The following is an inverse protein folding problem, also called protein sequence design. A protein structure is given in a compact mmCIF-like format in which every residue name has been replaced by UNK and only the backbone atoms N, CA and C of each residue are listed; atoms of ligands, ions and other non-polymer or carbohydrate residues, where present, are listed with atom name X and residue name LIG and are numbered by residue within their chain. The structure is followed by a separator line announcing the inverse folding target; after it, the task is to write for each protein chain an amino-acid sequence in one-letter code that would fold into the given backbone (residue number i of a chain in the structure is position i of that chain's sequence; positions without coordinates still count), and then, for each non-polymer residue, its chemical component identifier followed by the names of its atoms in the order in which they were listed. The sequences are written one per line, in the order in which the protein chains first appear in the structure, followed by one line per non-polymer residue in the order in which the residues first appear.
data_IF_006481161395
#
_entry.id   IF_006481161395
#
_cell.length_a   1.000
_cell.length_b   1.000
_cell.length_c   1.000
_cell.angle_alpha   90.00
_cell.angle_beta   90.00
_cell.angle_gamma   90.00
#
_symmetry.space_group_name_H-M   'P 1'
#
loop_
_entity.id
_entity.type
_entity.pdbx_description
1 polymer ?
#
# COMPACT_ATOMS: atom_id res chain seq x y z
N UNK A 1 -38.28 55.60 6.37
CA UNK A 1 -37.17 56.03 7.53
C UNK A 1 -35.53 55.20 7.17
N UNK A 2 -34.63 56.39 6.45
CA UNK A 2 -33.77 57.01 7.54
C UNK A 2 -32.82 55.62 7.85
N UNK A 3 -31.57 55.81 7.83
CA UNK A 3 -30.86 56.56 7.31
C UNK A 3 -29.04 55.98 7.31
N UNK A 4 -28.21 56.36 6.34
CA UNK A 4 -26.52 56.52 6.67
C UNK A 4 -26.16 55.00 6.71
N UNK A 5 -24.27 54.38 6.70
CA UNK A 5 -23.53 55.25 5.89
C UNK A 5 -22.40 54.47 5.56
N UNK A 6 -22.30 54.81 4.46
CA UNK A 6 -20.51 55.11 4.66
C UNK A 6 -18.94 53.82 5.19
N UNK A 7 -18.08 53.54 4.15
CA UNK A 7 -17.49 53.91 3.86
C UNK A 7 -16.57 53.22 3.42
N UNK A 8 -15.21 53.47 2.55
CA UNK A 8 -13.77 53.12 2.61
C UNK A 8 -13.51 52.09 2.79
N UNK A 9 -12.39 51.10 1.98
CA UNK A 9 -11.70 51.44 1.11
C UNK A 9 -10.58 50.47 0.31
N UNK A 10 -10.28 50.65 -0.83
CA UNK A 10 -8.97 49.78 -1.02
C UNK A 10 -7.74 49.71 -0.24
N UNK A 11 -7.20 48.97 -0.14
CA UNK A 11 -5.70 48.63 -0.49
C UNK A 11 -5.29 47.14 -0.87
N UNK A 12 -4.17 47.15 -1.44
CA UNK A 12 -3.57 45.61 -2.69
C UNK A 12 -2.89 45.33 -1.65
N UNK A 13 -2.45 43.91 -2.98
CA UNK A 13 -0.89 43.60 -3.25
C UNK A 13 -1.01 41.78 -2.72
N UNK A 14 -0.76 41.24 -3.86
CA UNK A 14 0.52 40.19 -4.28
C UNK A 14 1.02 39.32 -3.32
N UNK A 15 1.11 38.04 -2.95
CA UNK A 15 1.57 36.87 -3.92
C UNK A 15 1.80 35.28 -3.84
N UNK A 16 1.85 34.68 -4.70
CA UNK A 16 1.55 33.19 -4.96
C UNK A 16 2.53 32.26 -3.97
N UNK A 17 1.82 31.28 -3.92
CA UNK A 17 2.15 29.90 -3.43
C UNK A 17 1.23 28.90 -3.68
N UNK A 18 2.04 27.98 -4.49
CA UNK A 18 1.22 26.43 -4.82
C UNK A 18 1.02 25.90 -4.01
N UNK A 19 0.03 24.50 -3.96
CA UNK A 19 0.16 23.55 -4.22
C UNK A 19 -0.89 22.33 -4.54
N UNK A 20 -0.76 21.65 -5.29
CA UNK A 20 -1.77 20.73 -5.64
C UNK A 20 -2.14 19.12 -4.90
N UNK A 21 -3.61 19.28 -4.49
CA UNK A 21 -4.04 18.11 -4.22
C UNK A 21 -5.23 17.77 -4.64
N UNK A 22 -5.56 17.65 -6.04
CA UNK A 22 -6.66 17.07 -6.85
C UNK A 22 -7.30 15.69 -6.36
N UNK A 23 -8.48 15.92 -5.64
CA UNK A 23 -8.96 14.51 -5.33
C UNK A 23 -9.88 14.22 -7.15
N UNK A 24 -9.77 13.03 -6.75
CA UNK A 24 -10.66 12.48 -8.20
C UNK A 24 -11.87 12.70 -7.44
N UNK A 25 -12.67 13.03 -8.31
CA UNK A 25 -14.14 13.17 -8.56
C UNK A 25 -14.82 12.22 -9.40
N UNK A 26 -15.12 10.73 -9.23
CA UNK A 26 -15.91 9.64 -9.90
C UNK A 26 -17.24 10.58 -10.56
N UNK A 27 -17.69 11.11 -11.93
CA UNK A 27 -18.43 11.29 -12.57
C UNK A 27 -18.74 10.33 -13.70
N UNK A 28 -20.32 9.46 -13.19
CA UNK A 28 -20.75 8.57 -14.06
C UNK A 28 -22.25 10.04 -14.44
N UNK A 29 -22.42 9.66 -15.57
CA UNK A 29 -24.04 9.67 -16.25
C UNK A 29 -23.53 9.92 -18.11
N UNK A 30 -25.03 9.27 -18.59
CA UNK A 30 -25.42 9.31 -19.86
C UNK A 30 -25.56 10.04 -21.16
N UNK A 31 -25.94 9.74 -22.04
CA UNK A 31 -25.98 9.84 -23.62
C UNK A 31 -26.93 10.59 -23.65
N UNK A 32 -26.57 11.29 -25.01
CA UNK A 32 -27.67 11.47 -26.00
C UNK A 32 -26.82 11.87 -27.49
N UNK A 33 -27.52 12.24 -28.36
CA UNK A 33 -27.52 12.17 -29.39
C UNK A 33 -26.66 13.39 -30.78
N UNK A 34 -26.26 12.92 -31.67
CA UNK A 34 -26.16 12.89 -33.25
C UNK A 34 -25.33 13.79 -34.31
N UNK A 35 -25.02 13.90 -34.97
CA UNK A 35 -24.66 14.50 -36.33
C UNK A 35 -22.96 14.69 -36.92
N UNK A 36 -22.42 14.69 -37.56
CA UNK A 36 -21.91 15.59 -38.24
C UNK A 36 -20.44 14.38 -39.16
N UNK A 37 -20.36 14.78 -40.70
CA UNK A 37 -19.30 14.12 -41.34
C UNK A 37 -18.14 15.26 -41.83
N UNK A 38 -16.84 14.57 -41.80
CA UNK A 38 -15.67 14.72 -43.22
C UNK A 38 -14.10 14.76 -42.22
N UNK A 39 -13.68 14.28 -43.09
CA UNK A 39 -12.34 13.80 -43.29
C UNK A 39 -11.50 14.72 -43.65
N UNK A 40 -10.33 14.58 -42.97
CA UNK A 40 -8.71 15.08 -43.35
C UNK A 40 -7.83 14.74 -42.27
N UNK A 41 -6.71 13.69 -42.80
CA UNK A 41 -5.48 13.60 -43.80
C UNK A 41 -4.38 13.91 -42.88
N UNK A 42 -3.32 12.64 -42.75
CA UNK A 42 -1.94 12.60 -42.28
C UNK A 42 -1.67 12.06 -41.35
N UNK A 43 -1.16 11.21 -40.89
CA UNK A 43 0.18 11.07 -40.50
C UNK A 43 0.45 9.60 -40.06
N UNK A 44 1.35 8.62 -40.12
CA UNK A 44 1.23 7.27 -39.43
C UNK A 44 2.07 7.47 -38.64
N UNK A 45 2.19 7.82 -37.38
CA UNK A 45 3.67 7.41 -36.60
C UNK A 45 3.51 5.80 -36.48
N UNK A 46 4.56 5.21 -36.84
CA UNK A 46 5.08 3.68 -36.27
C UNK A 46 5.42 4.35 -35.20
N UNK A 47 5.45 3.38 -33.53
CA UNK A 47 6.10 2.69 -33.28
C UNK A 47 5.21 1.55 -32.33
N UNK A 48 5.62 0.51 -33.10
CA UNK A 48 5.34 -1.05 -32.38
C UNK A 48 6.75 -1.14 -31.21
N UNK A 49 5.95 -0.72 -29.75
CA UNK A 49 6.78 -1.32 -28.74
C UNK A 49 6.44 -2.96 -28.33
N UNK A 50 7.16 -3.57 -29.32
CA UNK A 50 7.15 -5.10 -28.45
C UNK A 50 8.48 -5.23 -27.43
N UNK A 51 7.89 -5.25 -26.33
CA UNK A 51 8.55 -5.61 -25.15
C UNK A 51 9.18 -6.65 -25.28
N UNK A 52 10.73 -6.59 -25.23
CA UNK A 52 11.83 -7.74 -24.87
C UNK A 52 11.22 -8.78 -23.48
N UNK A 53 10.19 -9.88 -23.25
CA UNK A 53 10.64 -10.52 -22.11
C UNK A 53 11.72 -11.78 -22.25
N UNK A 54 12.06 -11.04 -20.96
CA UNK A 54 13.70 -12.24 -20.51
C UNK A 54 13.10 -13.05 -19.71
N UNK A 55 12.94 -14.74 -20.33
CA UNK A 55 12.57 -15.48 -19.91
C UNK A 55 13.06 -16.90 -20.60
N UNK A 56 14.57 -17.08 -20.71
CA UNK A 56 15.34 -18.15 -21.32
C UNK A 56 15.40 -19.11 -20.15
N UNK A 57 14.56 -19.83 -19.59
CA UNK A 57 14.75 -21.24 -18.99
C UNK A 57 14.17 -22.11 -19.07
N UNK A 58 14.18 -22.84 -20.38
CA UNK A 58 13.78 -24.73 -20.04
C UNK A 58 14.19 -24.88 -21.55
N UNK A 59 15.23 -26.42 -21.25
CA UNK A 59 14.79 -27.16 -22.52
C UNK A 59 15.32 -27.51 -23.84
N UNK A 60 16.18 -27.55 -23.85
CA UNK A 60 17.23 -28.12 -24.70
C UNK A 60 16.66 -29.94 -25.21
N UNK A 61 15.74 -29.78 -25.79
CA UNK A 61 16.20 -31.64 -26.08
C UNK A 61 15.95 -31.91 -27.70
N UNK A 62 17.17 -32.14 -27.87
CA UNK A 62 17.71 -32.42 -29.35
C UNK A 62 16.99 -33.75 -29.63
N UNK A 63 16.18 -33.71 -30.40
CA UNK A 63 15.98 -35.00 -31.21
C UNK A 63 16.51 -35.53 -32.99
N UNK A 64 17.91 -36.02 -32.59
CA UNK A 64 18.39 -36.41 -33.88
C UNK A 64 17.55 -38.29 -34.02
N UNK A 65 17.28 -38.47 -34.30
CA UNK A 65 16.72 -39.48 -34.61
C UNK A 65 16.76 -39.95 -36.71
N UNK A 66 17.39 -41.01 -36.97
CA UNK A 66 17.98 -41.38 -38.09
C UNK A 66 17.30 -41.66 -39.28
N UNK A 67 17.34 -40.89 -40.53
CA UNK A 67 16.56 -41.49 -41.17
C UNK A 67 17.74 -42.61 -42.49
N UNK A 68 16.89 -44.01 -41.96
CA UNK A 68 17.53 -44.86 -42.78
C UNK A 68 16.38 -45.57 -43.31
N UNK A 69 16.21 -45.80 -44.71
CA UNK A 69 15.63 -47.04 -45.74
C UNK A 69 14.76 -46.16 -46.84
N UNK A 70 15.53 -46.56 -48.11
CA UNK A 70 14.45 -46.13 -49.03
C UNK A 70 13.77 -47.52 -49.74
N UNK A 71 12.37 -47.10 -50.52
CA UNK A 71 12.56 -47.50 -51.50
C UNK A 71 10.65 -47.57 -51.65
N UNK A 72 10.35 -47.15 -53.26
CA UNK A 72 9.15 -47.06 -53.62
C UNK A 72 8.27 -46.42 -53.73
N UNK A 73 8.09 -45.34 -54.18
CA UNK A 73 7.15 -44.53 -55.70
C UNK A 73 5.94 -44.69 -55.63
N UNK A 74 5.32 -43.24 -55.96
CA UNK A 74 4.09 -43.17 -56.73
C UNK A 74 2.77 -42.92 -55.78
N UNK A 75 1.83 -42.15 -55.79
CA UNK A 75 1.49 -41.15 -56.78
C UNK A 75 1.02 -39.69 -55.33
N UNK A 76 1.97 -38.72 -56.07
CA UNK A 76 1.11 -37.46 -54.73
C UNK A 76 -0.62 -36.85 -56.06
N UNK A 77 -1.54 -37.57 -54.47
CA UNK A 77 -3.07 -36.70 -54.73
C UNK A 77 -3.25 -35.55 -53.31
N UNK A 78 -3.84 -34.91 -53.42
CA UNK A 78 -4.36 -33.77 -53.13
C UNK A 78 -5.22 -34.22 -52.37
N UNK A 79 -5.36 -33.84 -50.60
CA UNK A 79 -6.33 -33.90 -50.12
C UNK A 79 -7.72 -35.42 -50.51
N UNK A 80 -7.39 -36.35 -50.30
CA UNK A 80 -8.71 -37.04 -49.81
C UNK A 80 -9.11 -36.87 -48.53
N UNK A 81 -9.59 -35.62 -48.27
CA UNK A 81 -10.52 -35.48 -47.55
C UNK A 81 -11.44 -36.74 -47.60
N UNK A 82 -11.11 -37.82 -46.93
CA UNK A 82 -12.57 -38.83 -47.22
C UNK A 82 -13.80 -38.41 -47.14
N UNK A 83 -14.30 -38.13 -48.52
CA UNK A 83 -16.03 -38.03 -48.33
C UNK A 83 -17.05 -38.85 -48.14
N UNK A 84 -16.52 -39.92 -47.22
CA UNK A 84 -17.42 -41.15 -46.75
C UNK A 84 -18.54 -40.44 -46.12
N UNK A 85 -18.63 -39.36 -46.06
CA UNK A 85 -20.53 -38.79 -45.63
C UNK A 85 -21.45 -39.73 -45.82
N UNK A 86 -21.34 -40.71 -46.96
CA UNK A 86 -22.68 -41.07 -47.64
C UNK A 86 -22.64 -42.81 -47.05
N UNK A 87 -21.73 -43.54 -46.43
CA UNK A 87 -22.03 -44.47 -45.72
C UNK A 87 -22.57 -44.37 -44.26
N UNK A 88 -23.81 -44.88 -43.61
CA UNK A 88 -23.87 -45.05 -42.61
C UNK A 88 -23.03 -45.12 -41.30
N UNK A 89 -21.51 -45.53 -41.63
CA UNK A 89 -20.86 -46.40 -41.19
C UNK A 89 -20.83 -45.29 -39.34
N UNK A 90 -21.16 -46.16 -38.63
CA UNK A 90 -20.94 -45.75 -37.26
C UNK A 90 -19.69 -46.42 -36.79
N UNK A 91 -18.95 -45.67 -35.45
CA UNK A 91 -17.78 -46.22 -34.82
C UNK A 91 -18.16 -47.27 -34.25
N UNK A 92 -17.49 -48.51 -33.69
CA UNK A 92 -18.02 -49.11 -32.80
C UNK A 92 -18.22 -48.87 -31.43
N UNK A 93 -18.30 -47.97 -31.23
CA UNK A 93 -18.75 -46.70 -29.89
C UNK A 93 -20.07 -45.94 -30.39
N UNK A 94 -19.71 -45.97 -31.22
CA UNK A 94 -21.41 -45.02 -31.71
C UNK A 94 -22.63 -46.46 -31.96
N UNK A 95 -22.44 -47.22 -32.71
CA UNK A 95 -22.89 -48.43 -33.03
C UNK A 95 -23.36 -49.00 -30.98
N UNK A 96 -22.56 -48.91 -30.47
CA UNK A 96 -23.14 -49.63 -29.03
C UNK A 96 -24.21 -48.36 -28.43
N UNK A 97 -23.53 -47.01 -28.68
CA UNK A 97 -24.59 -46.38 -28.09
C UNK A 97 -25.91 -46.21 -29.05
N UNK A 98 -26.18 -46.60 -30.13
CA UNK A 98 -27.38 -46.70 -31.18
C UNK A 98 -28.33 -47.44 -30.40
N UNK A 99 -27.30 -48.95 -30.11
CA UNK A 99 -28.10 -50.47 -29.88
C UNK A 99 -28.90 -50.29 -28.63
N UNK A 100 -28.19 -49.47 -27.45
CA UNK A 100 -28.18 -49.23 -26.62
C UNK A 100 -29.50 -48.06 -25.99
N UNK A 101 -30.00 -47.39 -27.45
CA UNK A 101 -31.23 -46.32 -26.92
C UNK A 101 -31.94 -47.00 -28.38
N UNK A 102 -33.37 -47.29 -27.90
CA UNK A 102 -34.24 -47.98 -28.97
C UNK A 102 -34.99 -47.41 -30.07
N UNK A 103 -34.89 -45.55 -29.93
CA UNK A 103 -35.32 -44.45 -30.94
C UNK A 103 -33.95 -43.97 -31.34
N UNK A 104 -32.59 -44.27 -31.16
CA UNK A 104 -31.53 -43.81 -32.05
C UNK A 104 -31.26 -44.82 -32.96
N UNK A 105 -31.32 -46.26 -32.82
CA UNK A 105 -31.80 -47.65 -33.29
C UNK A 105 -32.81 -47.70 -34.30
N UNK A 106 -34.29 -47.34 -34.04
CA UNK A 106 -35.03 -46.93 -34.86
C UNK A 106 -34.86 -45.83 -36.33
N UNK A 107 -34.40 -44.62 -35.70
CA UNK A 107 -33.52 -43.36 -36.24
C UNK A 107 -32.89 -43.97 -37.27
N UNK A 108 -32.01 -44.37 -36.92
CA UNK A 108 -30.86 -45.08 -37.62
C UNK A 108 -31.42 -46.09 -38.48
N UNK A 109 -32.34 -46.49 -38.87
CA UNK A 109 -32.92 -47.38 -40.14
C UNK A 109 -33.41 -46.45 -41.09
N UNK A 110 -33.66 -45.18 -40.34
CA UNK A 110 -34.83 -43.90 -41.27
C UNK A 110 -33.47 -42.99 -42.16
N UNK A 111 -33.06 -42.65 -41.04
CA UNK A 111 -31.43 -41.69 -40.75
C UNK A 111 -30.68 -41.99 -40.61
N UNK A 112 -29.61 -42.65 -41.25
CA UNK A 112 -28.26 -42.43 -40.54
C UNK A 112 -27.48 -41.03 -39.92
N UNK A 113 -27.89 -40.79 -40.86
CA UNK A 113 -26.82 -39.16 -41.25
C UNK A 113 -27.52 -37.93 -40.05
N UNK A 114 -28.79 -38.71 -39.82
CA UNK A 114 -29.32 -37.78 -38.70
C UNK A 114 -29.22 -38.13 -36.96
N UNK A 115 -28.74 -39.17 -37.16
CA UNK A 115 -28.25 -40.18 -35.90
C UNK A 115 -26.80 -39.75 -35.50
N UNK A 116 -25.97 -39.81 -36.71
CA UNK A 116 -24.71 -38.95 -37.06
C UNK A 116 -24.20 -37.50 -36.21
N UNK A 117 -25.73 -36.83 -36.93
CA UNK A 117 -25.83 -35.34 -35.94
C UNK A 117 -26.08 -34.99 -34.62
N UNK A 118 -27.03 -36.20 -34.17
CA UNK A 118 -27.12 -36.24 -33.03
C UNK A 118 -26.68 -36.65 -31.91
N UNK A 119 -25.62 -37.75 -32.34
CA UNK A 119 -24.31 -37.99 -31.10
C UNK A 119 -23.35 -37.22 -31.54
N UNK A 120 -22.97 -36.31 -32.25
CA UNK A 120 -22.02 -35.50 -32.83
C UNK A 120 -22.30 -34.09 -31.92
N UNK A 121 -23.37 -33.62 -31.44
CA UNK A 121 -24.62 -32.47 -30.97
C UNK A 121 -24.14 -33.06 -29.40
N UNK A 122 -24.59 -34.53 -29.00
CA UNK A 122 -24.64 -35.00 -27.61
C UNK A 122 -23.30 -35.12 -27.18
N UNK A 123 -22.15 -35.16 -28.13
CA UNK A 123 -20.80 -35.21 -27.27
C UNK A 123 -20.31 -33.44 -27.00
N UNK A 124 -20.30 -32.73 -28.20
CA UNK A 124 -19.87 -31.56 -28.37
C UNK A 124 -20.43 -30.56 -26.57
N UNK A 125 -21.83 -31.19 -26.76
CA UNK A 125 -22.85 -30.31 -26.13
C UNK A 125 -22.10 -30.77 -23.93
N UNK A 126 -21.69 -32.21 -24.16
CA UNK A 126 -21.18 -32.47 -22.68
C UNK A 126 -20.04 -32.01 -23.24
N UNK A 127 -18.74 -32.11 -23.86
CA UNK A 127 -17.17 -30.96 -23.67
C UNK A 127 -17.75 -29.76 -23.15
N UNK A 128 -19.00 -29.01 -23.55
CA UNK A 128 -19.10 -27.77 -23.83
C UNK A 128 -19.57 -27.90 -21.94
N UNK A 129 -20.35 -28.57 -21.47
CA UNK A 129 -20.65 -29.07 -19.92
C UNK A 129 -19.85 -29.13 -19.19
N UNK A 130 -18.82 -29.90 -19.72
CA UNK A 130 -17.25 -29.99 -19.03
C UNK A 130 -16.67 -29.22 -18.67
N UNK A 131 -16.28 -27.96 -19.60
CA UNK A 131 -15.26 -27.17 -19.93
C UNK A 131 -15.78 -26.31 -18.72
N UNK A 132 -17.52 -25.84 -19.36
CA UNK A 132 -18.05 -24.52 -18.26
C UNK A 132 -18.38 -25.19 -16.65
N UNK A 133 -17.90 -26.01 -16.47
CA UNK A 133 -18.21 -26.81 -15.00
C UNK A 133 -16.88 -26.84 -14.24
N UNK A 134 -15.42 -27.16 -14.99
CA UNK A 134 -14.46 -26.76 -15.08
C UNK A 134 -13.97 -25.21 -14.51
N UNK A 135 -14.20 -24.62 -15.63
CA UNK A 135 -14.16 -23.01 -15.72
C UNK A 135 -14.74 -22.50 -14.37
N UNK A 136 -16.30 -22.97 -13.99
CA UNK A 136 -17.38 -22.58 -12.32
C UNK A 136 -16.02 -22.86 -11.37
N UNK A 137 -15.74 -24.18 -11.36
CA UNK A 137 -14.59 -24.46 -10.13
C UNK A 137 -13.34 -24.19 -10.25
N UNK A 138 -12.51 -23.36 -10.96
CA UNK A 138 -11.15 -22.63 -11.24
C UNK A 138 -11.79 -21.49 -10.89
N UNK A 139 -13.04 -20.68 -10.78
CA UNK A 139 -13.53 -19.48 -10.70
C UNK A 139 -13.61 -19.50 -9.04
N UNK A 140 -14.41 -20.04 -8.58
CA UNK A 140 -14.69 -20.72 -7.20
C UNK A 140 -13.38 -21.10 -6.39
N UNK A 141 -12.32 -21.98 -6.81
CA UNK A 141 -11.01 -21.88 -6.24
C UNK A 141 -10.55 -20.94 -6.33
N UNK A 142 -10.24 -19.64 -7.21
CA UNK A 142 -9.78 -18.35 -6.91
C UNK A 142 -10.09 -17.30 -6.58
N UNK A 143 -11.52 -17.61 -6.07
CA UNK A 143 -12.41 -17.00 -5.29
C UNK A 143 -12.02 -17.05 -3.48
N UNK A 144 -11.31 -18.24 -2.97
CA UNK A 144 -11.34 -18.92 -1.59
C UNK A 144 -9.79 -18.27 -1.81
N UNK A 145 -9.07 -18.35 -2.90
CA UNK A 145 -7.42 -17.96 -2.77
C UNK A 145 -7.22 -16.21 -2.31
N UNK A 146 -8.15 -15.90 -3.27
CA UNK A 146 -7.97 -14.32 -3.16
C UNK A 146 -8.50 -13.76 -1.76
N UNK A 147 -9.67 -14.39 -1.29
CA UNK A 147 -10.07 -14.38 -0.19
C UNK A 147 -9.43 -14.90 1.26
N UNK A 148 -8.32 -16.02 1.26
CA UNK A 148 -7.60 -16.06 1.95
C UNK A 148 -6.38 -15.22 1.80
N UNK A 149 -5.84 -14.58 0.61
CA UNK A 149 -4.71 -13.56 0.81
C UNK A 149 -5.36 -12.62 1.41
N UNK A 150 -6.43 -12.00 0.87
CA UNK A 150 -7.33 -10.81 1.74
C UNK A 150 -6.80 -10.85 3.21
N UNK A 151 -7.34 -12.16 3.77
CA UNK A 151 -7.27 -12.28 5.38
C UNK A 151 -6.18 -11.74 5.67
N UNK A 152 -4.91 -12.93 4.79
CA UNK A 152 -3.41 -12.67 5.78
C UNK A 152 -2.99 -11.58 5.71
N UNK A 153 -3.49 -10.84 4.23
CA UNK A 153 -2.63 -9.59 4.41
C UNK A 153 -3.05 -8.70 4.93
N UNK A 154 -4.91 -8.75 5.44
CA UNK A 154 -5.25 -7.91 6.88
C UNK A 154 -4.29 -8.20 8.08
N UNK A 155 -4.28 -9.10 8.13
CA UNK A 155 -3.59 -9.64 9.50
C UNK A 155 -2.33 -8.95 9.69
N UNK A 156 -1.42 -8.98 8.41
CA UNK A 156 -0.11 -8.32 8.32
C UNK A 156 -0.34 -7.20 8.87
N UNK A 157 -1.24 -6.07 8.01
CA UNK A 157 -1.30 -4.91 8.34
C UNK A 157 -1.55 -4.21 9.71
N UNK A 158 -2.97 -5.31 10.48
CA UNK A 158 -2.82 -5.21 11.66
C UNK A 158 -1.55 -5.05 12.41
N UNK A 159 -0.85 -6.07 12.45
CA UNK A 159 0.30 -6.46 12.72
C UNK A 159 1.32 -5.24 13.08
N UNK A 160 1.67 -4.58 11.86
CA UNK A 160 2.68 -3.57 11.24
C UNK A 160 2.12 -2.48 11.67
N UNK A 161 0.69 -2.47 11.94
CA UNK A 161 0.16 -0.79 12.35
C UNK A 161 0.48 -0.82 14.07
N UNK A 162 -0.09 -2.01 14.53
CA UNK A 162 0.53 -1.90 16.06
C UNK A 162 1.94 -1.66 16.48
N UNK A 163 2.76 -2.49 15.93
CA UNK A 163 4.31 -2.43 15.60
C UNK A 163 4.60 -1.19 15.58
N UNK A 164 4.25 -0.14 14.44
CA UNK A 164 4.37 1.36 14.06
C UNK A 164 4.35 2.12 15.52
N UNK A 165 2.69 1.57 15.88
CA UNK A 165 2.32 2.47 17.05
C UNK A 165 3.24 2.78 18.33
N UNK A 166 3.64 0.84 18.52
CA UNK A 166 4.72 0.97 19.35
C UNK A 166 5.86 1.39 19.82
N UNK A 167 6.90 1.62 18.13
CA UNK A 167 7.18 2.33 17.79
C UNK A 167 7.74 4.06 18.21
N UNK A 168 6.74 4.51 17.81
CA UNK A 168 6.31 5.96 17.52
C UNK A 168 6.26 6.33 19.30
N UNK A 169 5.44 5.23 19.77
CA UNK A 169 5.37 5.88 21.30
C UNK A 169 6.57 5.87 21.83
N UNK A 170 7.30 4.46 22.00
CA UNK A 170 9.08 4.44 22.08
C UNK A 170 9.75 5.27 22.22
N UNK A 171 9.57 5.92 20.47
CA UNK A 171 10.26 7.33 20.29
C UNK A 171 10.19 8.68 21.30
N UNK A 172 8.58 8.54 21.38
CA UNK A 172 8.49 10.01 21.55
C UNK A 172 8.97 9.88 23.14
N UNK A 173 8.69 8.24 24.04
CA UNK A 173 9.13 8.42 25.46
C UNK A 173 11.11 8.85 25.07
N UNK A 174 11.50 8.68 24.56
CA UNK A 174 12.91 8.61 24.21
C UNK A 174 13.41 10.21 24.00
N UNK A 175 12.42 10.61 22.90
CA UNK A 175 12.82 12.39 23.34
C UNK A 175 12.31 13.09 24.32
N UNK A 176 11.17 12.48 24.75
CA UNK A 176 10.68 13.26 25.98
C UNK A 176 12.04 13.01 27.36
N UNK A 177 12.47 11.92 27.40
CA UNK A 177 13.98 11.51 27.97
C UNK A 177 15.00 12.30 28.17
N UNK A 178 15.51 12.54 26.33
CA UNK A 178 16.71 13.06 25.93
C UNK A 178 16.09 14.78 26.23
N UNK A 179 15.35 15.56 26.30
CA UNK A 179 15.20 16.59 26.38
C UNK A 179 15.41 16.90 27.74
N UNK A 180 14.63 16.10 28.61
CA UNK A 180 15.09 15.97 30.54
C UNK A 180 16.20 15.69 30.79
N UNK A 181 17.28 14.95 30.14
CA UNK A 181 18.54 15.27 30.65
C UNK A 181 19.20 16.94 30.18
N UNK A 182 18.65 17.05 28.82
CA UNK A 182 19.52 17.83 28.05
C UNK A 182 19.45 19.22 29.36
N UNK A 183 17.81 19.53 29.77
CA UNK A 183 17.74 20.52 30.52
C UNK A 183 18.56 20.63 31.52
N UNK A 184 18.48 19.07 32.71
CA UNK A 184 19.08 18.71 33.10
C UNK A 184 21.21 19.18 33.02
N UNK A 185 21.45 18.97 32.06
CA UNK A 185 22.91 19.43 31.74
C UNK A 185 22.72 20.91 31.81
N UNK A 186 22.13 21.28 31.09
CA UNK A 186 21.77 22.76 31.05
C UNK A 186 22.17 23.76 32.35
N UNK A 187 21.33 23.11 33.55
CA UNK A 187 21.45 23.35 34.86
C UNK A 187 22.84 23.39 35.51
N UNK A 188 23.20 22.05 35.06
CA UNK A 188 24.83 21.90 35.30
C UNK A 188 25.50 22.62 35.27
N UNK A 189 25.69 22.81 33.70
CA UNK A 189 26.98 23.84 33.38
C UNK A 189 26.44 25.59 34.30
N UNK A 190 25.02 25.86 34.28
CA UNK A 190 24.79 27.11 34.91
C UNK A 190 25.59 27.24 36.30
N UNK A 191 25.36 26.18 37.19
CA UNK A 191 25.87 25.77 38.36
C UNK A 191 27.48 26.08 38.48
N UNK A 192 27.65 25.56 37.54
CA UNK A 192 29.48 25.30 37.67
C UNK A 192 29.87 26.45 37.03
N UNK A 193 28.91 27.37 36.04
CA UNK A 193 29.69 28.53 35.84
C UNK A 193 29.28 29.78 36.91
N UNK A 194 28.39 29.34 37.77
CA UNK A 194 28.24 30.39 39.05
C UNK A 194 29.09 30.19 39.84
N UNK A 195 29.74 28.97 40.27
CA UNK A 195 30.92 28.31 41.20
C UNK A 195 32.32 29.05 40.81
N UNK A 196 32.03 28.81 39.01
CA UNK A 196 33.46 29.14 38.65
C UNK A 196 33.49 30.60 39.18
N UNK A 197 33.05 31.68 38.51
CA UNK A 197 32.68 33.22 39.23
C UNK A 197 32.84 33.32 40.25
N UNK A 198 32.07 32.71 41.22
CA UNK A 198 32.78 32.70 42.75
C UNK A 198 34.11 31.95 43.10
N UNK A 199 34.51 31.37 42.59
CA UNK A 199 35.71 31.00 42.97
C UNK A 199 36.82 32.33 42.79
N UNK A 200 36.51 32.87 41.33
CA UNK A 200 37.33 34.13 40.86
C UNK A 200 37.17 35.25 41.82
N UNK A 201 35.60 35.78 42.29
CA UNK A 201 35.57 36.75 42.81
C UNK A 201 36.44 36.39 44.35
N UNK A 202 36.36 35.59 45.30
CA UNK A 202 36.93 35.44 46.04
C UNK A 202 38.48 35.14 46.02
N UNK A 203 39.33 34.83 44.84
CA UNK A 203 40.70 34.54 43.93
C UNK A 203 41.02 36.31 44.01
N UNK A 204 40.22 37.02 43.87
CA UNK A 204 40.32 38.45 43.87
C UNK A 204 40.19 39.37 45.28
N UNK A 205 39.15 38.87 45.91
CA UNK A 205 39.09 39.43 47.37
C UNK A 205 40.15 38.91 48.00
N UNK A 206 40.85 37.88 47.92
CA UNK A 206 41.83 36.90 49.01
C UNK A 206 43.60 38.23 48.55
N UNK A 207 43.57 38.19 46.80
CA UNK A 207 44.77 38.66 46.37
C UNK A 207 44.46 40.36 47.11
N UNK A 208 43.54 41.12 46.97
CA UNK A 208 43.19 42.22 47.46
C UNK A 208 43.48 42.32 49.32
N UNK A 209 42.98 41.85 49.52
CA UNK A 209 43.55 41.30 51.16
C UNK A 209 44.84 41.23 51.81
N UNK A 210 45.62 40.72 50.74
CA UNK A 210 47.57 40.69 50.52
C UNK A 210 47.62 42.39 50.50
N UNK A 211 47.09 42.85 50.34
CA UNK A 211 48.12 44.51 49.46
C UNK A 211 47.23 45.31 50.89
N UNK A 212 46.22 45.13 51.60
CA UNK A 212 45.71 46.63 52.17
C UNK A 212 45.20 45.53 53.97
N UNK A 213 45.60 46.37 55.11
CA UNK A 213 45.36 46.56 56.30
C UNK A 213 44.04 46.80 57.18
N UNK A 214 42.91 47.12 56.90
CA UNK A 214 42.05 46.75 57.39
C UNK A 214 40.95 45.72 57.36
N UNK A 215 40.41 45.00 58.60
CA UNK A 215 40.05 43.91 58.64
C UNK A 215 38.76 43.53 58.71
N UNK A 216 37.81 44.96 59.41
CA UNK A 216 36.64 44.32 60.44
C UNK A 216 35.22 44.71 59.50
N UNK A 217 34.74 45.36 58.65
CA UNK A 217 33.85 46.18 57.93
C UNK A 217 33.64 45.38 56.34
N UNK A 218 34.69 44.60 55.89
CA UNK A 218 34.80 44.13 54.81
C UNK A 218 33.84 42.33 54.88
N UNK A 219 34.36 41.85 55.85
CA UNK A 219 33.80 40.32 56.02
C UNK A 219 32.46 40.55 56.32
N UNK A 220 32.00 41.45 56.82
CA UNK A 220 30.15 41.39 57.42
C UNK A 220 29.55 41.84 55.98
N UNK A 221 30.16 42.68 54.77
CA UNK A 221 29.35 42.93 53.57
C UNK A 221 29.35 41.64 52.57
N UNK A 222 30.76 40.87 52.82
CA UNK A 222 30.65 39.32 52.02
C UNK A 222 29.64 38.69 52.83
N UNK A 223 29.53 38.29 53.84
CA UNK A 223 28.35 37.13 54.85
C UNK A 223 27.08 37.74 54.36
N UNK A 224 26.57 39.13 53.80
CA UNK A 224 25.28 39.28 53.16
C UNK A 224 25.44 39.03 51.89
N UNK A 225 26.10 39.24 51.36
CA UNK A 225 26.22 38.97 49.87
C UNK A 225 25.86 37.93 49.51
N UNK A 226 26.43 36.63 50.16
CA UNK A 226 26.16 35.23 50.15
C UNK A 226 25.54 34.50 50.30
N UNK A 227 24.51 35.34 51.39
CA UNK A 227 23.23 34.89 52.18
C UNK A 227 22.29 34.90 50.43
N UNK A 228 21.91 36.20 49.93
CA UNK A 228 21.29 36.25 49.36
C UNK A 228 21.02 35.73 47.90
N UNK A 229 22.58 35.44 47.02
CA UNK A 229 22.68 34.10 46.06
C UNK A 229 22.32 32.94 46.65
N UNK A 230 22.13 32.30 47.61
CA UNK A 230 21.96 31.06 48.10
C UNK A 230 20.70 31.13 47.76
N UNK A 231 20.26 32.43 48.63
CA UNK A 231 18.49 32.68 48.16
C UNK A 231 17.73 32.61 46.98
N UNK A 232 18.56 32.91 46.08
CA UNK A 232 18.19 33.29 44.57
C UNK A 232 18.72 31.70 43.73
N UNK A 233 19.45 30.78 43.57
CA UNK A 233 19.82 29.81 43.52
C UNK A 233 18.67 28.61 44.24
N UNK A 234 18.01 28.78 45.00
CA UNK A 234 16.78 28.32 45.63
C UNK A 234 15.49 27.71 44.76
N UNK A 235 15.52 29.20 44.25
CA UNK A 235 14.16 29.53 43.45
C UNK A 235 14.24 29.00 42.43
N UNK A 236 15.39 28.59 41.52
CA UNK A 236 15.44 28.26 40.00
C UNK A 236 15.34 26.82 40.41
N UNK A 237 15.42 25.92 41.48
CA UNK A 237 14.70 24.86 41.28
C UNK A 237 13.60 24.34 41.52
N UNK A 238 13.02 25.76 42.07
CA UNK A 238 11.40 24.89 42.29
C UNK A 238 10.14 24.91 41.14
N UNK A 239 10.61 25.33 39.82
CA UNK A 239 9.88 25.22 38.72
C UNK A 239 10.04 23.73 38.33
N UNK A 240 8.34 23.15 38.70
CA UNK A 240 7.79 21.77 38.60
C UNK A 240 8.00 21.56 37.43
N UNK A 241 9.31 20.49 36.77
CA UNK A 241 8.81 19.50 35.36
C UNK A 241 7.80 19.65 35.30
N UNK A 242 7.20 19.87 34.41
CA UNK A 242 5.83 19.79 33.64
C UNK A 242 5.32 17.96 33.48
N UNK A 243 6.22 17.08 33.81
CA UNK A 243 5.64 15.50 33.66
C UNK A 243 5.28 15.28 34.24
N UNK A 244 4.32 15.66 35.26
CA UNK A 244 3.06 15.24 36.27
C UNK A 244 1.71 15.82 35.08
N UNK A 245 1.67 16.72 34.25
CA UNK A 245 0.61 16.85 33.81
C UNK A 245 0.33 16.59 32.75
N UNK A 246 1.55 15.54 32.05
CA UNK A 246 1.17 14.97 30.12
C UNK A 246 0.39 13.82 30.83
N UNK A 247 0.79 12.59 31.67
CA UNK A 247 0.57 11.44 32.38
C UNK A 247 -0.89 11.30 32.18
N UNK A 248 -1.43 11.84 32.95
CA UNK A 248 -3.01 12.34 32.83
C UNK A 248 -3.58 12.80 31.50
N UNK A 249 -3.50 13.00 30.56
CA UNK A 249 -3.60 13.49 29.25
C UNK A 249 -4.02 11.99 28.60
N UNK A 250 -3.06 10.97 28.93
CA UNK A 250 -3.16 9.95 27.90
C UNK A 250 -4.16 8.65 28.38
N UNK A 251 -4.03 8.83 30.01
CA UNK A 251 -5.18 8.08 30.15
C UNK A 251 -6.64 7.87 29.78
N UNK A 252 -6.73 9.61 29.74
CA UNK A 252 -7.95 9.96 29.19
C UNK A 252 -8.31 9.32 28.33
N UNK A 253 -7.84 9.56 26.95
CA UNK A 253 -8.07 9.37 25.79
C UNK A 253 -8.22 7.58 24.76
N UNK A 254 -8.46 6.48 26.03
CA UNK A 254 -8.16 4.90 25.86
C UNK A 254 -9.37 4.18 26.14
N UNK A 255 -10.38 5.20 26.63
CA UNK A 255 -11.46 4.76 27.20
C UNK A 255 -13.23 4.86 26.39
N UNK A 256 -13.18 4.60 25.27
CA UNK A 256 -14.50 4.30 24.96
C UNK A 256 -14.57 3.29 23.63
N UNK A 257 -14.78 2.18 24.35
CA UNK A 257 -14.90 0.97 23.14
C UNK A 257 -16.39 0.85 23.68
N UNK A 258 -17.03 0.86 22.30
CA UNK A 258 -18.69 0.62 22.35
C UNK A 258 -19.10 -0.54 22.33
N UNK A 259 -20.29 -1.00 23.63
CA UNK A 259 -20.46 -2.12 23.81
C UNK A 259 -21.54 -2.15 22.73
N UNK A 260 -21.75 -4.09 22.21
CA UNK A 260 -22.82 -4.00 21.86
C UNK A 260 -23.94 -3.97 22.72
N UNK A 261 -25.77 -3.42 22.26
CA UNK A 261 -26.69 -3.78 21.95
C UNK A 261 -26.65 -4.95 21.24
N UNK A 262 -27.69 -5.93 22.53
CA UNK A 262 -28.64 -6.77 21.34
C UNK A 262 -29.37 -6.36 20.62
#
# INVERSE_FOLDING_TARGET
MRTNGADSSENESEECAADSRAGIRLCAAAADRREGLKRAAAAPVARHARSLSMDSLIGKLNFSAGATGAASGVIPGPNRFSLEFGTGEFSPVEMKKIMADEKLAEMALADPKRVKRVLANRQSAARSKERKMRYIGELEHKVQILQTEATTLSAQLTLLQRDSAGIATQNNELKFRLQAMEQQAQLRDALNEALTAEVQRLKVATAELGDSCSSSNLAQQIQISVQDQMFQLHQQQATPIPFYQLQQAQQNGAGKKHEPTE
#
